data_IF_931809712138
#
_entry.id   IF_931809712138
#
_cell.length_a   1.000
_cell.length_b   1.000
_cell.length_c   1.000
_cell.angle_alpha   90.00
_cell.angle_beta   90.00
_cell.angle_gamma   90.00
#
_symmetry.space_group_name_H-M   'P 1'
#
loop_
_entity.id
_entity.type
_entity.pdbx_description
1 polymer ?
#
# COMPACT_ATOMS: atom_id res chain seq x y z
N UNK A 1 16.32 3.16 -17.25
CA UNK A 1 14.13 2.84 -17.15
C UNK A 1 13.95 4.46 -16.09
N UNK A 2 13.33 5.03 -16.52
CA UNK A 2 12.58 5.81 -15.34
C UNK A 2 11.22 4.63 -15.61
N UNK A 3 11.11 4.04 -14.35
CA UNK A 3 9.33 3.28 -14.55
C UNK A 3 8.32 4.48 -14.39
N UNK A 4 7.27 4.18 -14.91
CA UNK A 4 6.26 5.14 -15.34
C UNK A 4 5.50 5.50 -13.62
N UNK A 5 5.84 6.65 -13.28
CA UNK A 5 5.38 7.27 -11.88
C UNK A 5 3.81 7.22 -12.47
N UNK A 6 2.88 6.27 -12.65
CA UNK A 6 1.18 5.76 -12.67
C UNK A 6 1.54 6.66 -11.65
N UNK A 7 0.39 7.98 -11.81
CA UNK A 7 0.34 8.93 -11.01
C UNK A 7 -0.49 9.04 -9.89
N UNK A 8 0.74 8.59 -8.87
CA UNK A 8 0.19 8.35 -7.84
C UNK A 8 -0.83 9.03 -6.61
N UNK A 9 -0.78 10.23 -7.40
CA UNK A 9 -1.88 11.17 -6.97
C UNK A 9 -2.98 10.60 -7.31
N UNK A 10 -3.15 10.04 -8.02
CA UNK A 10 -4.69 9.38 -8.59
C UNK A 10 -4.89 8.37 -7.56
N UNK A 11 -3.90 7.62 -7.71
CA UNK A 11 -3.84 6.63 -6.63
C UNK A 11 -4.37 6.63 -5.36
N UNK A 12 -3.95 7.30 -5.20
CA UNK A 12 -4.09 8.21 -3.65
C UNK A 12 -5.19 8.79 -3.50
N UNK A 13 -6.01 9.07 -4.53
CA UNK A 13 -7.33 10.15 -4.70
C UNK A 13 -8.29 8.63 -4.78
N UNK A 14 -8.04 6.92 -5.35
CA UNK A 14 -9.23 6.27 -5.46
C UNK A 14 -8.87 5.81 -4.32
N UNK A 15 -7.85 5.61 -3.44
CA UNK A 15 -7.23 5.03 -2.23
C UNK A 15 -8.48 5.60 -1.24
N UNK A 16 -8.52 7.08 -1.29
CA UNK A 16 -9.40 7.69 -0.24
C UNK A 16 -10.87 7.63 -0.43
N UNK A 17 -11.60 7.23 -1.60
CA UNK A 17 -12.47 6.67 -1.89
C UNK A 17 -12.95 5.27 -1.22
N UNK A 18 -11.64 4.39 -0.70
CA UNK A 18 -12.22 3.26 0.03
C UNK A 18 -11.98 3.49 1.47
N UNK A 19 -11.09 4.31 1.99
CA UNK A 19 -10.77 4.58 3.10
C UNK A 19 -11.42 5.93 3.61
N UNK A 20 -11.84 6.43 3.18
CA UNK A 20 -12.43 7.76 3.49
C UNK A 20 -12.01 8.64 4.53
N UNK A 21 -10.58 8.02 5.20
CA UNK A 21 -9.85 9.17 6.01
C UNK A 21 -8.45 9.11 5.60
N UNK A 22 -8.22 10.43 5.16
CA UNK A 22 -6.46 10.49 5.08
C UNK A 22 -5.80 10.43 5.86
N UNK A 23 -5.90 9.92 7.12
CA UNK A 23 -5.30 9.71 8.88
C UNK A 23 -5.13 8.11 8.49
N UNK A 24 -5.98 7.56 8.21
CA UNK A 24 -6.47 6.25 8.46
C UNK A 24 -5.39 5.61 6.91
N UNK A 25 -5.43 6.03 6.08
CA UNK A 25 -4.54 6.06 4.55
C UNK A 25 -3.41 6.45 4.56
N UNK A 26 -2.71 6.96 5.35
CA UNK A 26 -1.09 7.50 5.48
C UNK A 26 -0.59 6.26 6.86
N UNK A 27 -1.37 5.94 7.63
CA UNK A 27 -1.24 4.77 8.37
C UNK A 27 -0.99 3.43 7.76
N UNK A 28 -2.16 2.69 7.11
CA UNK A 28 -2.04 1.27 6.05
C UNK A 28 -1.12 2.03 4.97
N UNK A 29 -0.69 2.61 4.56
CA UNK A 29 0.20 3.02 3.29
C UNK A 29 1.69 2.83 3.93
N UNK A 30 1.63 3.11 5.48
CA UNK A 30 2.77 2.87 6.06
C UNK A 30 3.64 2.07 6.94
N UNK A 31 2.47 0.79 7.12
CA UNK A 31 2.27 -0.34 7.42
C UNK A 31 2.67 -1.14 6.60
N UNK A 32 1.79 -1.06 5.17
CA UNK A 32 2.08 -1.89 4.33
C UNK A 32 3.30 -2.28 3.92
N UNK A 33 3.72 -0.78 3.52
CA UNK A 33 5.50 -0.45 2.56
C UNK A 33 6.33 -1.13 3.97
N UNK A 34 5.99 -0.99 4.78
CA UNK A 34 6.94 -1.96 5.85
C UNK A 34 6.95 -3.17 6.03
N UNK A 35 6.14 -3.72 5.71
CA UNK A 35 5.55 -5.24 5.18
C UNK A 35 6.30 -5.31 4.28
N UNK A 36 6.21 -4.93 2.95
CA UNK A 36 7.15 -5.71 1.85
C UNK A 36 8.51 -5.57 2.17
N UNK A 37 8.81 -4.21 2.49
CA UNK A 37 10.24 -4.08 2.73
C UNK A 37 10.79 -5.19 3.71
N UNK A 38 9.83 -5.68 4.73
CA UNK A 38 10.52 -7.41 5.14
C UNK A 38 10.23 -8.48 4.63
N UNK A 39 9.58 -8.21 3.30
CA UNK A 39 10.00 -9.57 2.60
C UNK A 39 8.60 -9.90 2.35
N UNK A 40 7.58 -9.30 2.77
CA UNK A 40 5.78 -9.63 2.58
C UNK A 40 5.45 -9.87 1.22
N UNK A 41 4.96 -10.83 1.28
CA UNK A 41 4.35 -11.00 -0.76
C UNK A 41 3.10 -9.81 -0.99
N UNK A 42 3.39 -9.61 -2.31
CA UNK A 42 1.76 -8.60 -2.20
C UNK A 42 0.37 -9.46 -2.45
N UNK A 43 -0.49 -8.87 -1.97
CA UNK A 43 -1.73 -9.53 -1.73
C UNK A 43 -2.62 -9.56 -3.16
N UNK A 44 -1.92 -8.66 -4.35
CA UNK A 44 -2.26 -8.56 -5.49
C UNK A 44 -1.82 -9.37 -6.12
N UNK A 45 -2.05 -10.29 -7.68
CA UNK A 45 -1.50 -11.07 -8.54
C UNK A 45 -1.30 -9.46 -9.27
N UNK A 46 0.69 -9.39 -9.40
CA UNK A 46 1.37 -8.98 -9.82
C UNK A 46 2.70 -9.29 -10.52
N UNK A 47 2.97 -8.75 -11.69
CA UNK A 47 4.56 -8.99 -12.32
C UNK A 47 5.45 -9.02 -11.05
N UNK A 48 6.13 -10.03 -10.36
CA UNK A 48 7.62 -9.82 -9.32
C UNK A 48 8.53 -9.07 -9.65
N UNK A 49 8.59 -8.77 -11.20
CA UNK A 49 9.59 -7.63 -11.78
C UNK A 49 9.59 -6.45 -11.57
N UNK A 50 8.54 -6.03 -11.92
CA UNK A 50 7.67 -5.08 -11.50
C UNK A 50 7.39 -4.08 -10.34
N UNK A 51 7.82 -5.01 -9.40
CA UNK A 51 7.59 -4.37 -7.76
C UNK A 51 8.43 -5.00 -6.79
N UNK A 52 9.50 -5.66 -7.31
CA UNK A 52 11.03 -5.77 -6.69
C UNK A 52 11.86 -4.48 -5.93
N UNK A 53 10.93 -3.63 -6.05
CA UNK A 53 12.24 -2.39 -5.98
C UNK A 53 11.21 -1.59 -4.48
N UNK A 54 11.72 -1.03 -3.54
CA UNK A 54 11.12 -0.58 -2.78
C UNK A 54 10.83 1.00 -3.74
N UNK A 55 11.04 1.45 -4.50
CA UNK A 55 10.68 2.43 -5.32
C UNK A 55 8.97 1.93 -5.82
N UNK A 56 8.94 1.60 -6.11
CA UNK A 56 7.52 0.99 -6.24
C UNK A 56 6.51 0.68 -5.27
N UNK A 57 7.32 0.54 -3.84
CA UNK A 57 6.01 -0.12 -2.83
C UNK A 57 5.06 0.51 -2.53
N UNK A 58 5.18 2.39 -2.96
CA UNK A 58 3.94 3.31 -2.56
C UNK A 58 2.73 3.12 -3.46
N UNK A 59 3.26 2.44 -4.96
CA UNK A 59 2.37 1.98 -5.60
C UNK A 59 1.36 1.00 -5.10
N UNK A 60 2.27 -0.12 -5.27
CA UNK A 60 1.69 -1.59 -4.91
C UNK A 60 0.24 -1.34 -3.91
N UNK A 61 1.38 -0.91 -2.59
CA UNK A 61 0.18 -0.81 -1.30
C UNK A 61 -1.14 0.15 -1.56
N UNK A 62 -0.74 1.46 -2.43
CA UNK A 62 -2.08 2.07 -2.81
C UNK A 62 -2.73 1.14 -3.61
N UNK A 63 -2.57 0.43 -4.92
CA UNK A 63 -3.10 -0.73 -5.12
C UNK A 63 -3.74 -1.95 -4.48
N UNK A 64 -3.18 -2.19 -3.48
CA UNK A 64 -3.83 -3.20 -2.77
C UNK A 64 -4.77 -2.70 -1.78
N UNK A 65 -4.86 -1.51 -1.61
CA UNK A 65 -5.86 -0.85 -0.51
C UNK A 65 -7.21 -0.73 -1.45
N UNK A 66 -6.90 -0.28 -2.83
CA UNK A 66 -7.89 0.05 -3.77
C UNK A 66 -8.59 -1.34 -4.18
N UNK A 67 -7.67 -2.47 -4.26
CA UNK A 67 -8.77 -3.30 -4.19
C UNK A 67 -9.14 -4.30 -3.12
N UNK A 68 -9.27 -3.59 -2.18
CA UNK A 68 -9.05 -3.65 -0.56
C UNK A 68 -8.95 -5.30 0.09
N UNK A 69 -7.68 -5.88 -0.55
CA UNK A 69 -6.84 -7.24 -0.36
C UNK A 69 -6.31 -6.72 0.99
N UNK A 70 -5.95 -5.39 1.50
CA UNK A 70 -5.03 -5.79 3.18
C UNK A 70 -6.31 -5.69 3.87
N UNK A 71 -5.76 -6.75 4.75
CA UNK A 71 -6.55 -7.05 6.19
C UNK A 71 -5.53 -6.24 6.77
N UNK A 72 -6.53 -5.55 7.58
CA UNK A 72 -6.09 -4.55 8.93
C UNK A 72 -5.31 -5.48 9.76
N UNK A 73 -4.12 -5.60 10.17
CA UNK A 73 -3.91 -6.40 11.25
C UNK A 73 -4.41 -5.31 12.56
N UNK A 74 -5.71 -5.04 13.08
CA UNK A 74 -5.72 -4.40 14.15
C UNK A 74 -4.28 -4.47 15.08
N UNK A 75 -4.55 -2.83 14.75
CA UNK A 75 -2.95 -2.68 15.85
C UNK A 75 -3.83 -2.69 17.31
N UNK A 76 -3.50 -3.81 17.86
CA UNK A 76 -3.62 -4.45 19.26
C UNK A 76 -2.60 -3.31 19.97
N UNK A 77 -3.54 -2.03 20.50
CA UNK A 77 -3.16 -1.18 21.46
C UNK A 77 -2.91 -2.14 22.40
N UNK A 78 -2.09 -2.71 23.04
CA UNK A 78 -2.12 -2.49 24.87
C UNK A 78 -2.17 -1.96 25.35
N UNK A 79 -3.39 -1.42 26.07
CA UNK A 79 -3.36 -0.21 27.19
C UNK A 79 -2.32 -0.22 28.50
N UNK A 80 -1.18 0.39 28.38
CA UNK A 80 -0.42 0.70 29.44
C UNK A 80 -1.32 1.11 30.79
#
# INVERSE_FOLDING_TARGET
MALPIQDTLGLAQKALDVVKSRYLLCILISQRIHQLERGAQPTIDIDPEEYASPKTFLDLALREIIEGNMDLEQIEGEPA
#
